data_IF_140400571430
#
_entry.id   IF_140400571430
#
_cell.length_a   1.000
_cell.length_b   1.000
_cell.length_c   1.000
_cell.angle_alpha   90.00
_cell.angle_beta   90.00
_cell.angle_gamma   90.00
#
_symmetry.space_group_name_H-M   'P 1'
#
loop_
_entity.id
_entity.type
_entity.pdbx_description
1 polymer ?
#
# COMPACT_ATOMS: atom_id res chain seq x y z
N UNK A 1 20.90 33.22 24.09
CA UNK A 1 21.07 31.83 23.06
C UNK A 1 20.18 30.61 22.91
N UNK A 2 18.56 30.96 22.20
CA UNK A 2 17.96 29.59 21.95
C UNK A 2 18.79 28.94 21.35
N UNK A 3 18.84 27.48 21.99
CA UNK A 3 19.28 26.46 21.04
C UNK A 3 18.01 26.36 20.54
N UNK A 4 18.17 26.27 18.82
CA UNK A 4 17.10 25.56 18.34
C UNK A 4 16.94 23.81 18.57
N UNK A 5 15.68 23.94 19.15
CA UNK A 5 15.61 22.06 19.13
C UNK A 5 15.79 21.64 18.29
N UNK A 6 16.70 20.73 17.97
CA UNK A 6 16.89 19.93 16.70
C UNK A 6 15.67 19.13 16.58
N UNK A 7 15.15 19.35 15.02
CA UNK A 7 14.01 19.38 14.71
C UNK A 7 13.47 17.40 14.51
N UNK A 8 13.61 16.83 15.54
CA UNK A 8 12.93 15.57 15.24
C UNK A 8 12.68 15.08 14.21
N UNK A 9 13.69 14.08 13.37
CA UNK A 9 14.03 12.98 12.13
C UNK A 9 12.71 12.89 11.76
N UNK A 10 12.29 13.16 10.69
CA UNK A 10 10.83 12.29 9.66
C UNK A 10 11.30 11.65 8.56
N UNK A 11 10.36 11.01 8.55
CA UNK A 11 10.34 9.89 7.44
C UNK A 11 8.84 9.62 6.84
N UNK A 12 8.87 9.47 5.42
CA UNK A 12 7.94 8.47 4.53
C UNK A 12 8.48 7.63 3.52
N UNK A 13 7.77 6.59 3.45
CA UNK A 13 7.81 5.81 2.25
C UNK A 13 6.68 5.30 1.90
N UNK A 14 6.30 5.37 0.42
CA UNK A 14 5.03 4.33 -0.05
C UNK A 14 5.32 3.57 -1.15
N UNK A 15 4.17 3.15 -1.52
CA UNK A 15 4.04 1.69 -2.75
C UNK A 15 2.95 2.00 -3.32
N UNK A 16 3.22 2.02 -4.61
CA UNK A 16 2.01 2.15 -5.33
C UNK A 16 1.88 0.47 -6.51
N UNK A 17 2.06 -0.66 -5.66
CA UNK A 17 1.99 -1.95 -5.86
C UNK A 17 2.97 -2.54 -6.40
N UNK A 18 2.99 -3.57 -6.51
CA UNK A 18 4.30 -4.75 -6.80
C UNK A 18 3.51 -6.04 -8.00
N UNK A 19 4.47 -6.66 -8.63
CA UNK A 19 3.80 -7.58 -9.71
C UNK A 19 5.18 -7.64 -10.88
N UNK A 20 4.20 -8.31 -11.82
CA UNK A 20 5.39 -8.45 -12.92
C UNK A 20 5.81 -7.12 -13.96
N UNK A 21 6.26 -5.83 -13.10
CA UNK A 21 6.78 -4.99 -13.51
C UNK A 21 8.27 -5.13 -13.95
N UNK A 22 8.44 -4.98 -15.63
CA UNK A 22 9.45 -4.91 -16.43
C UNK A 22 9.68 -4.14 -17.04
N UNK A 23 10.62 -3.82 -17.57
CA UNK A 23 11.25 -2.31 -18.72
C UNK A 23 10.58 -2.87 -19.92
N UNK A 24 10.53 -4.19 -19.93
CA UNK A 24 10.36 -4.43 -21.43
C UNK A 24 8.73 -4.40 -21.45
N UNK A 25 7.56 -4.23 -20.60
CA UNK A 25 6.49 -3.67 -20.32
C UNK A 25 5.99 -2.43 -19.94
N UNK A 26 6.71 -1.64 -20.21
CA UNK A 26 6.69 0.07 -19.16
C UNK A 26 7.08 0.97 -21.29
N UNK A 27 6.38 1.70 -21.47
CA UNK A 27 6.42 2.97 -22.10
C UNK A 27 7.48 3.83 -21.49
N UNK A 28 8.27 5.00 -22.26
CA UNK A 28 8.66 5.99 -21.47
C UNK A 28 7.77 6.82 -20.74
N UNK A 29 6.88 7.08 -21.55
CA UNK A 29 5.70 7.85 -20.98
C UNK A 29 4.43 7.23 -19.65
N UNK A 30 4.38 6.13 -19.63
CA UNK A 30 4.36 5.67 -18.76
C UNK A 30 4.77 5.15 -17.55
N UNK A 31 5.81 5.14 -17.94
CA UNK A 31 7.16 5.30 -16.37
C UNK A 31 7.45 6.81 -15.93
N UNK A 32 7.62 7.64 -16.77
CA UNK A 32 7.45 8.96 -16.17
C UNK A 32 6.35 9.73 -15.40
N UNK A 33 5.22 8.93 -16.38
CA UNK A 33 3.91 9.52 -15.33
C UNK A 33 3.52 8.85 -13.80
N UNK A 34 4.17 7.52 -13.97
CA UNK A 34 4.54 6.66 -12.75
C UNK A 34 4.98 7.60 -11.88
N UNK A 35 6.38 7.84 -12.25
CA UNK A 35 7.66 8.64 -11.13
C UNK A 35 7.13 9.70 -10.77
N UNK A 36 6.40 10.55 -11.45
CA UNK A 36 6.04 11.83 -11.50
C UNK A 36 5.08 11.67 -10.21
N UNK A 37 3.76 10.75 -10.70
CA UNK A 37 2.78 10.89 -9.21
C UNK A 37 3.19 9.98 -7.93
N UNK A 38 4.76 9.11 -8.02
CA UNK A 38 5.19 8.38 -6.79
C UNK A 38 5.80 9.94 -6.36
N UNK A 39 6.51 10.84 -7.08
CA UNK A 39 6.97 11.77 -6.59
C UNK A 39 6.05 12.71 -5.89
N UNK A 40 4.70 12.85 -6.59
CA UNK A 40 4.17 14.03 -5.95
C UNK A 40 3.38 13.18 -4.70
N UNK A 41 3.30 12.07 -4.49
CA UNK A 41 2.34 11.51 -3.64
C UNK A 41 3.66 11.47 -1.93
N UNK A 42 4.88 11.48 -2.62
CA UNK A 42 5.90 11.11 -1.17
C UNK A 42 6.36 12.31 -0.87
N UNK A 43 5.77 13.31 -1.18
CA UNK A 43 5.79 14.97 -0.80
C UNK A 43 5.05 15.18 -0.77
N UNK A 44 3.61 15.15 -0.48
CA UNK A 44 2.32 15.37 -0.04
C UNK A 44 2.71 15.23 1.07
N UNK A 45 2.95 13.89 1.54
CA UNK A 45 3.31 13.32 2.98
C UNK A 45 4.10 14.02 3.48
N UNK A 46 5.33 13.60 2.91
CA UNK A 46 6.63 14.91 3.37
C UNK A 46 5.90 15.97 3.86
N UNK A 47 5.64 16.82 3.21
CA UNK A 47 5.26 17.97 3.59
C UNK A 47 4.26 18.12 4.29
N UNK A 48 3.12 17.57 4.60
CA UNK A 48 2.55 17.24 6.08
C UNK A 48 3.49 17.07 7.26
N UNK A 49 4.09 16.15 6.92
CA UNK A 49 5.32 16.15 7.99
C UNK A 49 6.10 17.01 8.80
N UNK A 50 6.85 18.27 7.82
CA UNK A 50 7.57 19.03 7.66
C UNK A 50 6.45 20.10 8.48
N UNK A 51 5.15 20.45 7.98
CA UNK A 51 4.08 21.18 8.60
C UNK A 51 4.06 20.77 10.51
N UNK A 52 4.05 19.60 10.76
CA UNK A 52 3.56 19.32 12.33
C UNK A 52 2.54 18.08 12.50
N UNK A 53 1.95 17.52 11.36
CA UNK A 53 1.20 17.03 11.20
C UNK A 53 1.14 15.78 11.81
N UNK A 54 0.37 14.62 12.24
CA UNK A 54 0.55 13.29 12.83
C UNK A 54 1.01 12.26 11.35
N UNK A 55 1.49 11.34 11.70
CA UNK A 55 1.81 10.23 10.33
C UNK A 55 0.59 10.33 10.14
N UNK A 56 -0.44 10.08 10.60
CA UNK A 56 -1.84 9.55 9.79
C UNK A 56 -1.80 10.52 8.57
N UNK A 57 -1.83 11.52 8.93
CA UNK A 57 -2.10 12.95 8.27
C UNK A 57 -1.16 12.40 6.83
N UNK A 58 -0.32 12.52 6.71
CA UNK A 58 0.75 12.40 6.09
C UNK A 58 0.85 11.23 4.87
N UNK A 59 0.15 10.21 5.91
CA UNK A 59 0.43 8.61 5.42
C UNK A 59 -1.13 8.70 4.03
N UNK A 60 -2.78 9.90 4.70
CA UNK A 60 -3.85 9.91 3.75
C UNK A 60 -3.53 10.77 2.66
N UNK A 61 -2.72 11.64 3.45
CA UNK A 61 -1.85 12.71 2.27
C UNK A 61 -1.18 12.53 1.17
N UNK A 62 -0.37 11.67 1.17
CA UNK A 62 0.23 10.49 0.05
C UNK A 62 -0.85 9.26 -0.59
N UNK A 63 -1.44 8.63 0.41
CA UNK A 63 -2.25 7.59 -0.47
C UNK A 63 -3.63 8.26 -1.73
N UNK A 64 -3.72 9.54 -1.23
CA UNK A 64 -4.60 10.61 -1.94
C UNK A 64 -4.57 11.12 -3.04
N UNK A 65 -3.21 10.98 -3.11
CA UNK A 65 -2.39 11.41 -4.27
C UNK A 65 -2.60 10.46 -5.48
N UNK A 66 -2.27 9.21 -5.00
CA UNK A 66 -2.51 7.56 -5.80
C UNK A 66 -3.52 7.52 -5.95
N UNK A 67 -4.81 7.48 -5.45
CA UNK A 67 -5.98 7.16 -5.13
C UNK A 67 -7.04 8.38 -6.29
N UNK A 68 -6.33 9.31 -6.40
CA UNK A 68 -6.82 10.73 -7.69
C UNK A 68 -6.64 10.22 -9.07
N UNK A 69 -5.52 9.25 -8.81
CA UNK A 69 -4.46 8.83 -10.30
C UNK A 69 -5.37 7.15 -11.15
N UNK A 70 -5.48 7.48 -11.94
CA UNK A 70 -5.64 5.91 -12.55
C UNK A 70 -4.62 5.16 -12.89
N UNK A 71 -3.55 5.57 -12.51
CA UNK A 71 -1.78 4.44 -12.62
C UNK A 71 -2.49 3.40 -11.69
N UNK A 72 -2.75 3.85 -10.39
CA UNK A 72 -2.82 2.52 -9.48
C UNK A 72 -3.81 2.28 -9.35
N UNK A 73 -3.97 0.73 -8.47
CA UNK A 73 -5.35 -0.09 -8.25
C UNK A 73 -6.02 0.63 -6.54
N UNK A 74 -6.22 1.51 -6.61
CA UNK A 74 -7.02 2.15 -5.84
C UNK A 74 -7.82 3.51 -6.48
N UNK A 75 -8.32 3.90 -5.22
CA UNK A 75 -9.96 5.04 -5.61
C UNK A 75 -10.40 5.13 -7.00
N UNK A 76 -9.41 6.19 -8.26
CA UNK A 76 -9.88 6.04 -9.73
C UNK A 76 -9.45 5.43 -10.03
N UNK A 77 -8.00 4.66 -9.79
CA UNK A 77 -7.76 3.81 -10.92
C UNK A 77 -7.92 2.27 -10.40
N UNK A 78 -9.38 2.03 -9.29
CA UNK A 78 -9.81 0.48 -9.03
C UNK A 78 -10.39 -0.42 -10.08
N UNK A 79 -9.63 -1.73 -9.74
CA UNK A 79 -10.59 -2.71 -10.68
C UNK A 79 -11.85 -2.61 -10.33
N UNK A 80 -12.17 -3.53 -11.20
CA UNK A 80 -13.44 -3.77 -11.32
C UNK A 80 -14.04 -5.69 -11.04
N UNK A 81 -14.42 -5.69 -9.99
CA UNK A 81 -15.10 -7.02 -10.04
C UNK A 81 -15.82 -7.92 -10.42
N UNK A 82 -16.54 -9.13 -10.59
CA UNK A 82 -17.05 -9.65 -11.28
C UNK A 82 -18.56 -9.68 -11.99
N UNK A 83 -18.68 -8.49 -11.34
CA UNK A 83 -20.22 -8.06 -11.64
C UNK A 83 -19.97 -6.56 -12.73
N UNK A 84 -18.68 -6.24 -12.87
CA UNK A 84 -18.46 -5.01 -13.10
C UNK A 84 -18.50 -3.59 -12.34
N UNK A 85 -18.49 -3.82 -10.75
CA UNK A 85 -18.68 -2.55 -10.00
C UNK A 85 -17.16 -2.83 -9.74
N UNK A 86 -16.51 -1.68 -8.83
CA UNK A 86 -15.58 -1.32 -8.46
C UNK A 86 -15.73 -1.60 -6.55
N UNK A 87 -15.02 -1.77 -6.08
CA UNK A 87 -15.22 -2.06 -4.47
C UNK A 87 -14.33 -2.13 -3.92
N UNK A 88 -13.89 -1.28 -3.15
CA UNK A 88 -12.61 -1.06 -2.79
C UNK A 88 -12.22 -0.64 -1.12
N UNK A 89 -11.03 -1.23 -0.74
CA UNK A 89 -10.92 -1.33 0.15
C UNK A 89 -9.69 -0.34 1.32
N UNK A 90 -9.63 -0.32 2.30
CA UNK A 90 -8.36 0.82 2.86
C UNK A 90 -8.42 0.38 4.64
N UNK A 91 -7.40 0.60 5.17
CA UNK A 91 -7.32 0.69 6.06
C UNK A 91 -5.90 1.69 6.78
N UNK A 92 -5.95 2.00 8.02
CA UNK A 92 -5.04 3.32 8.19
C UNK A 92 -5.35 2.94 9.71
N UNK A 93 -3.49 2.87 10.38
CA UNK A 93 -3.01 2.69 11.68
C UNK A 93 -2.26 3.18 12.20
N UNK A 94 -1.73 3.62 13.75
CA UNK A 94 -1.01 4.31 14.37
C UNK A 94 -0.19 3.84 15.86
N UNK A 95 0.69 4.44 15.69
CA UNK A 95 1.65 3.03 16.33
C UNK A 95 1.79 3.55 17.95
N UNK A 96 1.32 5.03 18.63
CA UNK A 96 1.75 5.18 19.69
C UNK A 96 0.49 5.00 20.66
N UNK A 97 -1.19 4.84 20.06
CA UNK A 97 -2.10 3.82 20.67
C UNK A 97 -2.71 2.94 20.42
N UNK A 98 -1.74 2.25 19.10
CA UNK A 98 -2.54 1.28 18.59
C UNK A 98 -4.17 1.46 18.06
N UNK A 99 -4.22 2.66 17.90
CA UNK A 99 -5.79 2.77 17.09
C UNK A 99 -5.80 2.61 15.89
N UNK A 100 -6.82 2.15 15.32
CA UNK A 100 -6.88 1.73 13.39
C UNK A 100 -8.39 2.14 13.08
N UNK A 101 -8.29 2.34 12.11
CA UNK A 101 -9.61 2.37 11.51
C UNK A 101 -9.50 1.75 10.07
N UNK A 102 -10.63 1.15 9.60
CA UNK A 102 -10.83 -0.45 8.29
C UNK A 102 -12.35 -0.25 7.44
N UNK A 103 -11.89 0.22 6.01
CA UNK A 103 -12.86 0.11 5.52
C UNK A 103 -13.34 -1.42 4.07
N UNK A 104 -13.79 -2.11 4.01
CA UNK A 104 -13.97 -2.73 3.04
C UNK A 104 -15.36 -3.08 1.74
N UNK A 105 -15.20 -3.18 0.76
CA UNK A 105 -16.46 -3.43 0.00
C UNK A 105 -17.22 -2.15 -0.37
N UNK A 106 -16.56 -0.25 -0.14
CA UNK A 106 -16.91 0.61 -0.49
C UNK A 106 -16.94 1.09 -2.19
N UNK A 107 -18.22 1.64 -2.38
CA UNK A 107 -18.04 1.82 -4.23
C UNK A 107 -18.48 3.19 -4.13
N UNK A 108 -18.80 4.22 -3.53
CA UNK A 108 -19.15 5.52 -3.61
C UNK A 108 -18.47 6.73 -3.20
N UNK A 109 -16.69 5.98 -2.56
CA UNK A 109 -16.23 6.91 -1.75
C UNK A 109 -14.99 7.34 -2.56
N UNK A 110 -14.75 7.79 -2.75
CA UNK A 110 -13.61 9.27 -3.71
C UNK A 110 -12.29 8.45 -3.13
N UNK A 111 -11.97 8.62 -1.91
CA UNK A 111 -10.91 8.44 -1.58
C UNK A 111 -11.03 7.37 0.20
N UNK A 112 -10.94 6.32 -0.02
CA UNK A 112 -11.55 5.50 0.97
C UNK A 112 -10.87 5.33 2.06
N UNK A 113 -9.02 5.89 2.41
CA UNK A 113 -8.16 6.02 2.96
C UNK A 113 -8.63 7.07 4.08
N UNK A 114 -9.40 8.37 3.51
CA UNK A 114 -10.16 9.00 3.96
C UNK A 114 -11.24 8.56 5.25
N UNK A 115 -11.86 7.54 4.56
CA UNK A 115 -13.09 7.18 5.57
C UNK A 115 -12.47 5.98 6.41
N UNK A 116 -11.51 5.30 6.31
CA UNK A 116 -10.73 4.55 6.70
C UNK A 116 -10.35 5.22 7.99
N UNK A 117 -9.65 6.50 8.34
CA UNK A 117 -8.99 7.39 8.78
C UNK A 117 -10.29 7.93 9.92
N UNK A 118 -11.70 8.14 9.15
CA UNK A 118 -12.57 8.81 9.41
C UNK A 118 -13.30 7.59 10.96
N UNK A 119 -13.13 6.03 10.82
CA UNK A 119 -13.84 4.77 11.07
C UNK A 119 -12.47 5.52 12.77
N UNK A 120 -11.43 5.36 12.21
CA UNK A 120 -10.26 5.54 13.42
C UNK A 120 -11.26 6.59 14.70
N UNK A 121 -11.03 7.77 14.25
CA UNK A 121 -10.95 8.74 14.79
C UNK A 121 -12.63 9.01 15.20
N UNK A 122 -13.79 8.69 14.69
CA UNK A 122 -15.14 9.32 14.99
C UNK A 122 -16.03 8.40 15.41
N UNK A 123 -15.16 6.84 15.49
CA UNK A 123 -16.86 5.79 15.92
C UNK A 123 -15.67 4.74 16.56
N UNK A 124 -16.58 3.91 17.22
CA UNK A 124 -16.26 3.19 18.28
C UNK A 124 -15.78 1.48 17.72
N UNK A 125 -15.72 1.43 16.36
CA UNK A 125 -15.38 0.48 15.82
C UNK A 125 -14.04 1.06 14.96
N UNK A 126 -13.23 -0.40 14.45
CA UNK A 126 -11.59 -0.62 13.88
C UNK A 126 -12.55 -0.71 12.73
N UNK A 127 -13.49 -1.43 12.07
CA UNK A 127 -13.86 -1.76 11.00
C UNK A 127 -14.81 -1.78 10.25
N UNK A 128 -15.53 -1.26 9.42
CA UNK A 128 -16.72 -1.35 8.97
C UNK A 128 -17.25 -1.63 7.29
N UNK A 129 -18.34 -2.15 6.58
CA UNK A 129 -18.15 -2.79 5.31
C UNK A 129 -19.47 -2.04 4.88
N UNK A 130 -19.40 -1.94 2.94
CA UNK A 130 -20.88 -1.97 2.19
C UNK A 130 -21.37 -0.56 2.64
N UNK A 131 -22.22 -0.98 3.02
CA UNK A 131 -23.72 -0.21 2.49
C UNK A 131 -23.34 0.84 3.96
N UNK A 132 -22.96 -0.09 5.07
CA UNK A 132 -23.15 0.31 7.35
C UNK A 132 -22.03 0.95 6.25
N UNK A 133 -20.47 1.07 6.05
CA UNK A 133 -19.57 1.80 6.01
C UNK A 133 -19.89 2.82 5.18
N UNK A 134 -20.59 3.03 4.19
CA UNK A 134 -21.02 4.17 3.11
C UNK A 134 -22.05 5.30 4.21
N UNK A 135 -23.02 4.59 4.62
CA UNK A 135 -23.97 5.26 5.68
C UNK A 135 -23.73 6.00 6.83
N UNK A 136 -21.82 5.42 7.24
CA UNK A 136 -21.57 6.03 8.36
C UNK A 136 -20.61 7.37 7.22
N UNK A 137 -20.07 7.07 5.95
CA UNK A 137 -19.61 8.07 5.20
C UNK A 137 -20.35 9.54 5.33
N UNK A 138 -21.96 8.69 4.84
CA UNK A 138 -23.06 10.39 4.71
C UNK A 138 -23.02 10.88 6.01
N UNK A 139 -23.49 10.43 7.26
CA UNK A 139 -23.42 11.02 8.78
C UNK A 139 -22.04 11.67 8.81
N UNK A 140 -21.01 11.38 7.92
CA UNK A 140 -19.63 11.93 8.71
C UNK A 140 -19.04 13.28 7.03
N UNK A 141 -20.30 13.25 6.53
CA UNK A 141 -20.17 14.55 5.51
C UNK A 141 -19.61 14.30 4.41
N UNK A 142 -19.24 13.05 4.01
CA UNK A 142 -18.50 12.55 2.65
C UNK A 142 -19.43 12.73 1.52
N UNK A 143 -19.00 13.47 0.19
CA UNK A 143 -19.26 13.45 -0.72
C UNK A 143 -19.58 11.67 -1.18
N UNK A 144 -20.84 11.46 -1.99
CA UNK A 144 -21.03 10.43 -2.56
C UNK A 144 -20.60 10.09 -3.89
N UNK A 145 -20.05 9.65 -4.42
CA UNK A 145 -19.69 9.42 -5.68
C UNK A 145 -20.19 8.92 -6.75
N UNK A 146 -20.69 9.10 -8.14
CA UNK A 146 -21.27 8.08 -8.86
C UNK A 146 -20.29 7.21 -9.33
N UNK A 147 -20.82 5.86 -9.35
CA UNK A 147 -19.65 4.60 -9.94
C UNK A 147 -19.13 5.23 -11.25
N UNK A 148 -19.43 5.80 -11.90
CA UNK A 148 -18.90 6.59 -13.30
C UNK A 148 -17.55 6.76 -12.91
N UNK A 149 -17.63 7.81 -11.94
CA UNK A 149 -16.15 8.33 -11.29
C UNK A 149 -14.86 7.24 -11.64
N UNK A 150 -15.19 6.11 -11.27
CA UNK A 150 -14.07 5.07 -11.11
C UNK A 150 -14.05 4.58 -12.59
N UNK A 151 -15.08 4.15 -12.84
CA UNK A 151 -14.30 3.53 -14.77
C UNK A 151 -13.47 4.09 -15.48
N UNK A 152 -12.61 3.87 -15.45
CA UNK A 152 -11.76 3.56 -16.81
C UNK A 152 -11.23 2.40 -17.26
N UNK A 153 -11.33 2.80 -18.95
CA UNK A 153 -11.28 2.13 -19.92
C UNK A 153 -10.42 0.94 -19.97
N UNK A 154 -9.39 1.56 -19.40
CA UNK A 154 -7.98 0.27 -19.10
C UNK A 154 -8.59 -0.98 -18.32
N UNK A 155 -9.02 -0.21 -16.92
CA UNK A 155 -9.82 -1.39 -15.90
C UNK A 155 -10.99 -2.23 -16.67
N UNK A 156 -11.70 -1.52 -17.34
CA UNK A 156 -12.77 -2.28 -17.99
C UNK A 156 -12.22 -3.35 -19.38
N UNK A 157 -11.67 -2.80 -19.84
CA UNK A 157 -10.67 -3.83 -20.86
C UNK A 157 -10.37 -5.06 -20.07
N UNK A 158 -9.46 -4.95 -19.01
CA UNK A 158 -8.89 -5.64 -18.63
C UNK A 158 -9.74 -6.81 -18.01
N UNK A 159 -10.82 -6.30 -17.34
CA UNK A 159 -12.33 -6.94 -16.63
C UNK A 159 -12.40 -7.95 -17.99
N UNK A 160 -12.63 -7.38 -19.28
CA UNK A 160 -13.24 -8.11 -20.57
C UNK A 160 -12.06 -9.15 -21.24
N UNK A 161 -11.18 -8.68 -21.04
CA UNK A 161 -9.99 -9.93 -21.19
C UNK A 161 -10.14 -11.36 -20.59
N UNK A 162 -9.19 -11.00 -18.80
CA UNK A 162 -9.87 -11.64 -18.09
C UNK A 162 -11.05 -12.81 -18.64
N UNK A 163 -12.53 -11.86 -18.15
CA UNK A 163 -13.45 -12.79 -18.69
C UNK A 163 -13.64 -13.86 -20.04
N UNK A 164 -13.29 -13.05 -20.94
CA UNK A 164 -13.12 -13.81 -22.25
C UNK A 164 -12.02 -14.71 -22.12
N UNK A 165 -11.19 -15.46 -21.73
CA UNK A 165 -10.25 -16.40 -21.06
C UNK A 165 -11.12 -17.46 -20.44
N UNK A 166 -11.42 -16.83 -19.32
CA UNK A 166 -12.07 -17.92 -18.44
C UNK A 166 -13.45 -18.62 -19.10
N UNK A 167 -13.60 -17.80 -20.26
CA UNK A 167 -14.88 -17.93 -21.20
C UNK A 167 -14.61 -19.61 -22.12
N UNK A 168 -13.53 -19.14 -22.57
CA UNK A 168 -12.92 -19.70 -23.43
C UNK A 168 -11.71 -21.03 -22.96
N UNK A 169 -12.11 -20.93 -21.70
CA UNK A 169 -11.07 -22.25 -20.75
C UNK A 169 -9.33 -22.58 -21.19
N UNK A 170 -8.91 -21.03 -21.86
CA UNK A 170 -7.46 -20.85 -22.12
C UNK A 170 -6.71 -21.12 -21.29
N UNK A 171 -5.46 -21.70 -21.08
CA UNK A 171 -4.36 -22.05 -19.79
C UNK A 171 -3.71 -20.35 -19.75
N UNK A 172 -3.68 -19.91 -18.66
CA UNK A 172 -2.76 -18.23 -17.82
C UNK A 172 -1.46 -18.93 -18.78
N UNK A 173 -1.21 -17.79 -19.25
CA UNK A 173 -0.19 -17.37 -19.95
C UNK A 173 1.04 -16.60 -19.63
N UNK A 174 2.25 -16.53 -19.43
CA UNK A 174 2.99 -15.32 -18.85
C UNK A 174 2.71 -14.35 -19.42
N UNK A 175 1.74 -14.03 -20.73
CA UNK A 175 1.33 -12.33 -20.81
C UNK A 175 -0.02 -12.00 -20.08
N UNK A 176 -0.40 -13.19 -19.35
CA UNK A 176 -2.00 -12.97 -18.69
C UNK A 176 -1.34 -12.53 -17.54
N UNK A 177 -0.62 -13.25 -16.88
CA UNK A 177 0.20 -12.68 -15.98
C UNK A 177 0.39 -11.43 -15.29
N UNK A 178 0.60 -10.65 -16.67
CA UNK A 178 0.70 -9.26 -16.39
C UNK A 178 -0.90 -8.72 -16.34
N UNK A 179 -1.80 -9.31 -16.45
CA UNK A 179 -3.57 -8.96 -16.00
C UNK A 179 -3.52 -8.65 -14.46
N UNK A 180 -2.93 -9.36 -14.01
CA UNK A 180 -2.84 -9.85 -12.59
C UNK A 180 -2.36 -9.16 -11.39
N UNK A 181 -1.53 -7.80 -12.14
CA UNK A 181 -1.06 -6.78 -11.31
C UNK A 181 -1.41 -6.20 -9.91
N UNK A 182 -1.05 -6.82 -8.95
CA UNK A 182 -1.04 -5.94 -7.72
C UNK A 182 -0.63 -4.97 -7.28
N UNK A 183 -1.77 -3.84 -7.47
CA UNK A 183 -1.46 -2.48 -7.73
C UNK A 183 -2.14 -1.53 -6.35
N UNK A 184 -1.96 -2.20 -5.64
CA UNK A 184 -2.68 -1.59 -4.04
C UNK A 184 -1.43 -0.57 -3.59
N UNK A 185 -2.28 0.35 -3.24
CA UNK A 185 -1.24 1.52 -2.56
C UNK A 185 -1.14 1.74 -1.42
N UNK A 186 0.32 2.18 -0.48
CA UNK A 186 0.26 2.42 0.87
C UNK A 186 1.56 3.00 1.24
N UNK A 187 1.70 3.58 2.37
CA UNK A 187 2.02 4.80 3.26
C UNK A 187 2.62 4.29 4.39
N UNK A 188 3.85 4.68 4.86
CA UNK A 188 4.26 4.46 5.89
C UNK A 188 5.00 5.57 6.22
N UNK A 189 4.93 6.32 7.61
CA UNK A 189 5.47 7.78 7.93
C UNK A 189 5.85 7.51 9.67
N UNK A 190 6.97 8.37 9.69
CA UNK A 190 7.42 8.94 10.97
C UNK A 190 7.37 10.33 11.23
N UNK A 191 6.63 10.65 12.43
CA UNK A 191 6.18 12.35 12.63
C UNK A 191 7.39 12.77 13.49
N UNK A 192 7.54 14.07 13.32
CA UNK A 192 7.83 14.62 14.31
C UNK A 192 7.64 14.87 16.03
N UNK A 193 6.71 13.88 16.46
CA UNK A 193 6.50 13.34 18.08
C UNK A 193 7.71 11.08 18.08
N UNK A 194 7.83 11.37 16.76
CA UNK A 194 8.42 9.73 16.51
C UNK A 194 7.61 8.77 16.87
N UNK A 195 5.97 9.07 15.98
CA UNK A 195 5.37 7.87 15.98
C UNK A 195 5.44 7.50 14.61
N UNK A 196 5.17 6.28 14.50
CA UNK A 196 4.88 5.30 13.59
C UNK A 196 3.22 5.93 12.81
N UNK A 197 2.66 5.52 11.69
CA UNK A 197 1.86 5.16 11.33
C UNK A 197 1.90 4.38 9.73
N UNK A 198 1.10 3.99 9.39
CA UNK A 198 0.91 3.12 8.15
C UNK A 198 -0.27 3.12 7.62
N UNK A 199 -0.43 2.82 6.11
CA UNK A 199 -2.00 2.59 5.94
C UNK A 199 -2.09 2.49 4.42
N UNK A 200 -2.75 1.39 3.77
CA UNK A 200 -2.97 0.78 2.15
C UNK A 200 -4.22 0.98 1.88
N UNK A 201 -4.43 1.44 0.77
CA UNK A 201 -5.63 1.15 -0.44
C UNK A 201 -5.51 0.61 -1.44
N UNK A 202 -7.23 -0.09 -2.00
CA UNK A 202 -6.91 -0.61 -3.05
C UNK A 202 -8.10 -0.95 -3.34
N UNK A 203 -8.12 -1.44 -4.53
CA UNK A 203 -9.53 -1.93 -5.46
C UNK A 203 -9.26 -3.77 -4.91
N UNK A 204 -8.72 -4.41 -4.72
CA UNK A 204 -8.36 -5.73 -4.61
C UNK A 204 -7.76 -6.27 -5.97
N UNK A 205 -8.46 -7.55 -6.31
CA UNK A 205 -8.11 -7.98 -7.43
C UNK A 205 -8.73 -7.91 -8.50
N UNK A 206 -9.08 -8.01 -10.11
CA UNK A 206 -9.79 -7.75 -10.70
C UNK A 206 -10.42 -9.37 -10.76
N UNK A 207 -11.63 -9.52 -11.21
CA UNK A 207 -12.54 -10.20 -11.45
C UNK A 207 -13.08 -10.81 -10.14
N UNK A 208 -12.52 -10.10 -9.04
CA UNK A 208 -12.83 -10.45 -7.42
C UNK A 208 -14.43 -10.91 -7.48
N UNK A 209 -14.66 -12.57 -6.78
CA UNK A 209 -16.33 -12.52 -6.62
C UNK A 209 -16.45 -12.64 -4.89
N UNK A 210 -18.04 -13.24 -5.14
CA UNK A 210 -18.53 -13.21 -3.88
C UNK A 210 -17.77 -12.40 -3.02
N UNK A 211 -18.04 -10.82 -2.37
CA UNK A 211 -17.73 -9.99 -1.87
C UNK A 211 -16.13 -10.52 -2.00
N UNK A 212 -15.13 -10.38 -2.09
CA UNK A 212 -13.64 -10.78 -2.25
C UNK A 212 -13.02 -9.87 -1.42
N UNK A 213 -12.44 -9.70 -0.22
CA UNK A 213 -11.99 -8.88 0.97
C UNK A 213 -10.09 -9.45 0.84
N UNK A 214 -9.40 -8.42 0.40
CA UNK A 214 -7.99 -9.10 0.30
C UNK A 214 -7.11 -8.76 1.98
N UNK A 215 -6.01 -8.42 1.89
CA UNK A 215 -5.28 -8.17 2.67
C UNK A 215 -5.59 -6.66 3.69
N UNK A 216 -5.64 -5.77 2.65
CA UNK A 216 -5.13 -4.20 2.39
C UNK A 216 -6.15 -3.67 3.94
N UNK A 217 -7.32 -4.47 3.75
CA UNK A 217 -8.26 -3.99 5.27
C UNK A 217 -7.78 -4.52 6.31
N UNK A 218 -7.22 -5.43 6.59
CA UNK A 218 -7.17 -6.26 7.78
C UNK A 218 -5.75 -5.94 8.76
N UNK A 219 -5.85 -5.71 9.67
CA UNK A 219 -5.06 -4.76 10.55
C UNK A 219 -4.15 -6.00 11.08
N UNK A 220 -2.79 -5.54 10.57
CA UNK A 220 -1.51 -7.24 10.99
C UNK A 220 -1.42 -7.77 9.68
N UNK A 221 -2.33 -7.60 8.84
CA UNK A 221 -1.97 -8.63 7.17
C UNK A 221 -1.58 -7.54 6.18
N UNK A 222 -2.52 -6.74 5.77
CA UNK A 222 -1.78 -5.77 4.58
C UNK A 222 -0.94 -4.29 5.72
N UNK A 223 -1.61 -3.79 6.48
CA UNK A 223 -1.20 -2.38 7.53
C UNK A 223 -1.06 -3.35 8.88
N UNK A 224 -0.29 -2.54 9.53
CA UNK A 224 0.42 -2.65 10.60
C UNK A 224 1.06 -1.56 11.42
N UNK A 225 1.33 -0.74 12.04
CA UNK A 225 1.91 -0.04 13.26
C UNK A 225 1.63 -0.18 14.45
N UNK A 226 3.02 -0.12 15.22
CA UNK A 226 3.18 -0.39 16.14
C UNK A 226 4.40 0.34 16.62
N UNK A 227 4.79 1.32 17.75
CA UNK A 227 5.77 2.14 18.18
C UNK A 227 6.81 1.15 19.18
N UNK A 228 6.60 0.57 19.03
CA UNK A 228 7.62 -0.75 19.86
C UNK A 228 8.25 -1.75 19.04
N UNK A 229 7.66 -1.65 18.12
CA UNK A 229 8.34 -2.20 16.84
C UNK A 229 8.65 -1.77 15.65
N UNK A 230 7.24 -1.83 14.15
CA UNK A 230 7.83 -1.18 13.19
C UNK A 230 6.22 -0.84 12.69
N UNK A 231 6.24 -0.21 11.49
CA UNK A 231 5.25 0.19 10.75
C UNK A 231 5.35 -0.48 9.86
N UNK A 232 4.03 -1.05 8.72
CA UNK A 232 4.44 -1.91 7.58
C UNK A 232 2.99 -1.47 6.95
N UNK A 233 2.93 -1.85 5.59
CA UNK A 233 2.29 -1.43 4.65
C UNK A 233 2.67 -2.68 3.26
N UNK A 234 1.39 -3.41 2.51
CA UNK A 234 2.14 -4.21 1.84
C UNK A 234 0.82 -4.40 0.56
N UNK A 235 1.45 -5.19 -0.73
CA UNK A 235 1.01 -5.29 -1.64
C UNK A 235 1.35 -6.72 -2.17
N UNK A 236 -0.20 -7.59 -2.44
CA UNK A 236 0.32 -8.56 -2.94
C UNK A 236 -0.74 -9.90 -3.09
N UNK A 237 -0.36 -11.12 -2.95
CA UNK A 237 -1.47 -11.83 -3.11
C UNK A 237 -2.03 -11.89 -1.61
N UNK A 238 -3.15 -11.27 -1.44
CA UNK A 238 -3.59 -11.06 -0.23
C UNK A 238 -4.22 -12.45 0.62
N UNK A 239 -4.29 -13.44 -0.11
CA UNK A 239 -4.75 -14.54 0.45
C UNK A 239 -3.78 -14.45 1.48
N UNK A 240 -2.31 -15.22 0.97
CA UNK A 240 -1.20 -15.11 1.63
C UNK A 240 -1.06 -14.69 2.96
N UNK A 241 -1.03 -13.17 2.87
CA UNK A 241 -0.45 -12.10 3.35
C UNK A 241 -2.01 -12.13 4.68
N UNK A 242 -2.91 -12.46 4.63
CA UNK A 242 -3.62 -12.87 5.81
C UNK A 242 -3.63 -13.74 6.23
N UNK A 243 -3.35 -15.29 5.48
CA UNK A 243 -2.98 -16.40 6.05
C UNK A 243 -1.79 -16.45 7.19
N UNK A 244 -0.60 -15.41 6.91
CA UNK A 244 0.50 -15.51 7.41
C UNK A 244 0.56 -14.27 8.21
N UNK A 245 0.05 -13.16 8.33
CA UNK A 245 -0.29 -12.05 9.31
C UNK A 245 0.58 -11.32 8.93
N UNK A 246 1.02 -10.88 7.83
CA UNK A 246 2.07 -10.74 7.10
C UNK A 246 3.01 -9.11 7.92
N UNK A 247 2.41 -8.02 7.67
CA UNK A 247 2.44 -7.34 8.64
C UNK A 247 2.99 -7.20 10.39
N UNK A 248 2.02 -7.92 10.68
CA UNK A 248 2.44 -7.91 11.84
C UNK A 248 3.42 -9.11 12.27
N UNK A 249 3.63 -10.27 11.56
CA UNK A 249 4.44 -11.39 11.49
C UNK A 249 6.20 -10.12 11.51
N UNK A 250 6.19 -9.20 10.74
CA UNK A 250 7.80 -8.71 10.62
C UNK A 250 7.91 -7.55 11.91
N UNK A 251 6.26 -7.14 12.69
CA UNK A 251 6.67 -5.87 13.29
C UNK A 251 7.31 -6.72 14.68
N UNK A 252 6.08 -7.63 15.01
CA UNK A 252 6.65 -8.90 15.87
C UNK A 252 8.03 -9.71 15.92
N UNK A 253 9.14 -10.15 14.64
CA UNK A 253 9.99 -10.32 15.33
C UNK A 253 10.88 -8.63 15.30
N UNK A 254 10.60 -7.69 14.78
CA UNK A 254 11.37 -6.84 15.07
C UNK A 254 11.63 -6.29 16.95
N UNK A 255 10.09 -6.61 17.46
CA UNK A 255 9.82 -6.75 18.99
C UNK A 255 10.73 -7.88 19.91
N UNK A 256 11.05 -9.11 18.77
CA UNK A 256 11.62 -10.25 19.45
C UNK A 256 13.11 -10.00 18.88
N UNK A 257 13.65 -8.78 18.47
CA UNK A 257 14.84 -8.44 18.56
C UNK A 257 16.20 -8.27 17.58
N UNK A 258 14.84 -8.67 15.69
CA UNK A 258 15.83 -9.09 14.95
C UNK A 258 15.98 -7.50 14.53
N UNK A 259 16.41 -6.94 13.41
CA UNK A 259 16.48 -5.88 12.51
C UNK A 259 15.33 -5.77 11.39
N UNK A 260 14.84 -4.76 11.30
CA UNK A 260 13.68 -4.41 10.77
C UNK A 260 14.11 -4.94 8.87
N UNK A 261 15.47 -5.11 8.47
CA UNK A 261 15.38 -5.46 7.09
C UNK A 261 15.83 -6.99 7.13
N UNK A 262 16.22 -7.98 8.27
CA UNK A 262 16.22 -8.99 8.51
C UNK A 262 14.59 -9.57 8.45
N UNK A 263 13.64 -9.13 9.14
CA UNK A 263 12.69 -9.46 9.60
C UNK A 263 11.57 -9.34 8.68
N UNK A 264 11.55 -7.91 7.47
CA UNK A 264 11.29 -7.88 6.38
C UNK A 264 11.54 -8.87 5.44
N UNK A 265 12.97 -8.96 4.74
CA UNK A 265 13.79 -9.71 4.43
C UNK A 265 12.79 -11.48 4.35
N UNK A 266 13.32 -11.71 5.64
CA UNK A 266 12.66 -13.19 5.99
C UNK A 266 11.04 -13.54 6.12
N UNK A 267 10.82 -12.65 6.39
CA UNK A 267 9.08 -13.03 5.73
C UNK A 267 8.57 -13.06 5.04
N UNK A 268 8.86 -11.56 3.66
CA UNK A 268 8.90 -11.66 1.80
C UNK A 268 9.79 -12.58 1.16
N UNK A 269 10.70 -13.15 1.16
CA UNK A 269 11.50 -13.10 0.85
C UNK A 269 11.97 -15.00 0.80
N UNK A 270 11.45 -15.51 2.18
CA UNK A 270 11.47 -17.16 2.93
C UNK A 270 10.14 -17.62 3.03
N UNK A 271 9.44 -17.19 3.94
CA UNK A 271 8.04 -17.49 4.47
C UNK A 271 6.87 -17.63 3.22
N UNK A 272 7.06 -15.78 2.67
CA UNK A 272 5.90 -16.26 1.72
C UNK A 272 6.32 -17.05 0.56
N UNK A 273 7.54 -17.08 -0.21
CA UNK A 273 7.93 -17.46 -1.35
C UNK A 273 7.65 -19.20 -1.01
N UNK A 274 8.15 -19.64 -0.14
CA UNK A 274 7.91 -21.19 0.35
C UNK A 274 5.87 -21.30 0.54
N UNK A 275 5.17 -20.24 0.79
CA UNK A 275 3.90 -20.85 0.76
C UNK A 275 3.29 -20.19 -0.75
N UNK A 276 4.45 -20.07 -1.83
CA UNK A 276 3.93 -19.82 -2.95
C UNK A 276 3.20 -18.57 -3.21
N UNK A 277 3.57 -17.24 -1.96
CA UNK A 277 2.77 -15.85 -2.16
C UNK A 277 4.03 -15.36 -3.35
N UNK A 278 3.10 -14.47 -3.74
CA UNK A 278 3.95 -12.73 -3.86
C UNK A 278 3.54 -11.45 -3.84
N UNK A 279 4.57 -10.88 -3.77
CA UNK A 279 4.02 -9.56 -3.37
C UNK A 279 5.26 -8.46 -2.70
N UNK A 280 5.47 -7.55 -1.98
CA UNK A 280 6.23 -6.95 -1.35
C UNK A 280 6.11 -5.77 0.21
N UNK A 281 6.41 -5.51 0.74
CA UNK A 281 5.93 -4.55 1.43
C UNK A 281 6.91 -3.43 1.61
N UNK A 282 6.48 -2.16 2.35
CA UNK A 282 7.51 -1.30 2.50
C UNK A 282 7.44 -1.16 4.48
N UNK A 283 8.41 -0.63 4.89
CA UNK A 283 8.19 -1.03 6.11
C UNK A 283 9.55 0.34 6.79
N UNK A 284 9.20 0.34 8.36
CA UNK A 284 9.51 1.98 8.49
C UNK A 284 9.68 1.61 10.18
N UNK A 285 11.08 1.47 11.14
CA UNK A 285 11.16 1.19 12.60
C UNK A 285 11.63 3.19 12.75
N UNK A 286 11.15 3.55 14.44
CA UNK A 286 11.10 4.63 14.99
C UNK A 286 12.54 5.23 14.70
N UNK A 287 13.62 4.33 14.53
CA UNK A 287 15.07 5.36 13.92
C UNK A 287 14.67 5.83 12.57
N UNK A 288 13.98 5.45 11.78
CA UNK A 288 13.80 5.71 10.52
C UNK A 288 14.34 5.58 9.53
N UNK A 289 14.80 4.18 9.98
CA UNK A 289 15.40 2.87 9.20
C UNK A 289 14.21 2.40 8.17
N UNK A 290 14.52 2.42 6.69
CA UNK A 290 13.27 2.27 5.67
C UNK A 290 13.97 0.90 4.94
N UNK A 291 12.86 0.00 4.53
CA UNK A 291 13.16 -1.43 4.13
C UNK A 291 12.06 -1.82 3.31
N UNK A 292 11.96 -1.79 1.98
CA UNK A 292 11.29 -2.34 1.16
C UNK A 292 11.61 -4.00 -0.08
N UNK A 293 11.55 -4.65 0.84
CA UNK A 293 11.82 -5.77 0.24
C UNK A 293 10.43 -6.28 -0.51
N UNK A 294 10.27 -7.29 -1.77
CA UNK A 294 9.70 -7.87 -2.56
C UNK A 294 10.15 -9.33 -3.36
N UNK A 295 9.34 -10.27 -3.85
CA UNK A 295 9.85 -11.45 -4.54
C UNK A 295 9.25 -11.35 -5.67
N UNK A 296 9.21 -10.39 -6.24
CA UNK A 296 8.15 -10.02 -7.46
C UNK A 296 9.45 -9.53 -8.63
N UNK A 297 8.83 -9.24 -9.86
CA UNK A 297 9.92 -8.38 -10.78
C UNK A 297 10.08 -7.19 -10.40
N UNK A 298 9.17 -6.00 -10.00
CA UNK A 298 9.22 -5.61 -9.44
C UNK A 298 7.88 -4.47 -8.28
N UNK A 299 8.61 -3.25 -7.94
CA UNK A 299 7.67 -2.48 -7.00
C UNK A 299 7.66 -1.14 -6.86
N UNK A 300 6.76 -0.29 -7.59
CA UNK A 300 6.37 0.81 -7.73
C UNK A 300 6.60 1.61 -6.15
N UNK A 301 7.94 2.42 -6.09
CA UNK A 301 8.43 2.57 -4.61
C UNK A 301 8.29 4.02 -4.38
N UNK A 302 8.78 4.58 -3.60
CA UNK A 302 9.51 5.98 -3.25
C UNK A 302 9.54 6.55 -1.61
N UNK A 303 10.55 7.36 -1.29
CA UNK A 303 10.72 7.31 -0.22
C UNK A 303 11.39 8.52 -0.12
N UNK A 304 11.31 9.50 1.25
CA UNK A 304 12.19 10.64 1.77
C UNK A 304 12.63 10.05 3.04
N UNK A 305 13.92 10.05 3.26
CA UNK A 305 14.41 9.56 4.56
C UNK A 305 14.55 11.08 5.85
N UNK A 306 15.17 10.14 6.66
CA UNK A 306 15.21 10.89 8.16
C UNK A 306 16.56 12.17 7.70
N UNK A 307 17.33 11.95 6.61
CA UNK A 307 18.59 12.90 5.85
C UNK A 307 17.49 14.01 4.62
N UNK A 308 16.45 13.99 4.46
CA UNK A 308 15.41 14.32 3.41
C UNK A 308 15.97 14.00 1.84
N UNK A 309 16.52 13.11 1.62
CA UNK A 309 16.87 12.35 0.35
C UNK A 309 15.91 11.71 -0.35
N UNK A 310 15.54 11.82 -1.67
CA UNK A 310 14.26 11.31 -2.39
C UNK A 310 14.79 10.45 -3.19
N UNK A 311 14.41 9.14 -2.89
CA UNK A 311 14.29 7.64 -3.72
C UNK A 311 13.22 7.80 -4.60
N UNK A 312 12.93 7.21 -5.84
CA UNK A 312 11.81 6.82 -6.46
C UNK A 312 12.74 5.63 -7.29
N UNK A 313 11.64 4.64 -7.25
CA UNK A 313 12.53 3.04 -7.66
C UNK A 313 11.02 2.61 -7.97
N UNK A 314 11.65 1.51 -9.21
CA UNK A 314 10.31 0.55 -9.71
C UNK A 314 10.84 -0.54 -10.34
N UNK A 315 11.91 -0.95 -10.38
CA UNK A 315 12.48 -2.23 -10.64
C UNK A 315 13.36 -2.80 -9.50
N UNK A 316 13.63 -4.12 -9.96
CA UNK A 316 14.89 -4.62 -9.27
C UNK A 316 15.94 -4.01 -8.99
N UNK A 317 16.94 -4.06 -7.98
CA UNK A 317 17.95 -2.94 -8.17
C UNK A 317 18.16 -2.07 -8.43
N UNK A 318 17.41 -1.18 -8.26
CA UNK A 318 16.82 0.24 -7.81
C UNK A 318 16.81 0.72 -6.68
N UNK A 319 17.76 1.47 -6.37
CA UNK A 319 17.92 2.38 -5.05
C UNK A 319 17.85 1.54 -3.65
N UNK A 320 18.44 0.30 -4.43
CA UNK A 320 19.52 0.14 -3.33
C UNK A 320 21.24 0.29 -3.18
N UNK A 321 21.55 0.49 -1.83
CA UNK A 321 22.64 0.44 -1.89
C UNK A 321 23.63 -0.60 -1.80
N UNK A 322 25.18 -0.09 -3.09
CA UNK A 322 25.74 -0.49 -3.54
C UNK A 322 26.36 -1.38 -2.70
N UNK A 323 25.85 -2.25 -2.16
CA UNK A 323 26.52 -3.43 -1.05
C UNK A 323 25.18 -4.79 -0.71
N UNK A 324 24.30 -4.76 -1.11
CA UNK A 324 23.40 -5.73 -0.86
C UNK A 324 23.59 -7.04 -1.56
N UNK A 325 23.96 -6.66 -3.10
CA UNK A 325 24.12 -8.11 -4.12
C UNK A 325 25.08 -8.66 -3.77
N UNK A 326 26.21 -8.71 -2.67
CA UNK A 326 27.11 -9.06 -2.78
C UNK A 326 27.24 -10.21 -2.23
N UNK A 327 26.05 -10.94 -1.84
CA UNK A 327 25.62 -11.98 -1.19
C UNK A 327 24.88 -13.23 -1.25
N UNK A 328 24.59 -13.37 -2.80
CA UNK A 328 23.66 -14.73 -2.89
C UNK A 328 24.00 -14.67 -4.78
N UNK A 329 24.84 -15.63 -4.88
CA UNK A 329 24.92 -16.37 -5.65
C UNK A 329 26.08 -17.40 -5.49
N UNK A 330 25.66 -18.41 -4.86
CA UNK A 330 26.32 -19.87 -5.01
C UNK A 330 25.31 -20.70 -3.98
N UNK A 331 24.47 -21.65 -4.40
CA UNK A 331 23.98 -22.92 -4.35
C UNK A 331 22.87 -23.85 -4.83
#
# INVERSE_FOLDING_TARGET
MNAAAASTPVAIVIHGGAGTITRASMTDEKEASIRATLKASVQAGYQALLDGAPGTEAVTKAINVMENSPLFNAGLGAVFNAAGKNEMDASIMEGAGLNAGSVAAVSHIKNPINLASKVMTDSEHVMLMGEGAEEFARQQGFEMMDPAYFHTDFRWQQLQRIKARETAQEEITPEDEKDQWFSTVGAVALDQQGNLAAGTSTGGTSNKRWGRVGDSPIIGAGTYANNESCAVSATGHGEFFIRYVVAYNICNRVELGATLAEAADYVVNDVLVKAGGEGGVIAMDREGNITTPFNVEGMYRAMIDVDGEVTISIYRGEGEAEGALAGKVEH
#
